data_IF_362460807511
#
_entry.id   IF_362460807511
#
_cell.length_a   1.000
_cell.length_b   1.000
_cell.length_c   1.000
_cell.angle_alpha   90.00
_cell.angle_beta   90.00
_cell.angle_gamma   90.00
#
_symmetry.space_group_name_H-M   'P 1'
#
loop_
_entity.id
_entity.type
_entity.pdbx_description
1 polymer ?
#
# COMPACT_ATOMS: atom_id res chain seq x y z
N UNK A 1 0.88 -23.07 -37.76
CA UNK A 1 -0.22 -21.62 -37.01
C UNK A 1 0.66 -20.64 -37.16
N UNK A 2 0.18 -19.09 -37.36
CA UNK A 2 0.66 -17.98 -37.21
C UNK A 2 0.31 -17.45 -36.15
N UNK A 3 1.10 -16.93 -34.59
CA UNK A 3 0.17 -17.10 -33.68
C UNK A 3 0.01 -15.19 -33.92
N UNK A 4 -0.91 -15.20 -34.04
CA UNK A 4 -1.43 -13.24 -34.34
C UNK A 4 -1.83 -12.99 -33.27
N UNK A 5 -1.43 -13.28 -32.16
CA UNK A 5 -1.50 -12.57 -30.70
C UNK A 5 -0.84 -11.12 -30.76
N UNK A 6 -2.10 -9.88 -30.66
CA UNK A 6 -1.55 -8.48 -30.51
C UNK A 6 -0.67 -8.32 -29.18
N UNK A 7 1.01 -7.87 -29.49
CA UNK A 7 1.66 -7.52 -28.71
C UNK A 7 0.74 -6.87 -27.10
N UNK A 8 1.32 -7.82 -25.90
CA UNK A 8 0.52 -7.10 -24.62
C UNK A 8 0.75 -5.41 -24.27
N UNK A 9 1.92 -5.34 -24.72
CA UNK A 9 2.36 -3.44 -24.61
C UNK A 9 1.11 -2.86 -25.22
N UNK A 10 1.09 -3.04 -26.58
CA UNK A 10 0.34 -2.67 -27.34
C UNK A 10 -1.45 -2.77 -26.41
N UNK A 11 -2.22 -3.82 -26.23
CA UNK A 11 -3.07 -4.12 -25.55
C UNK A 11 -3.36 -3.16 -24.55
N UNK A 12 -2.34 -2.79 -23.71
CA UNK A 12 -1.47 -2.30 -21.99
C UNK A 12 -1.91 -0.65 -22.82
N UNK A 13 -1.39 -0.81 -23.57
CA UNK A 13 -1.63 1.54 -24.12
C UNK A 13 -2.87 1.47 -24.35
N UNK A 14 -3.67 0.84 -25.32
CA UNK A 14 -5.07 0.61 -25.33
C UNK A 14 -6.09 0.93 -24.23
N UNK A 15 -5.85 -0.48 -23.57
CA UNK A 15 -6.52 -0.03 -22.01
C UNK A 15 -6.46 1.27 -21.37
N UNK A 16 -5.37 1.30 -21.44
CA UNK A 16 -4.94 2.67 -20.51
C UNK A 16 -5.52 3.56 -21.18
N UNK A 17 -5.69 4.08 -22.33
CA UNK A 17 -6.60 5.24 -23.16
C UNK A 17 -8.05 5.01 -22.80
N UNK A 18 -8.30 3.80 -22.82
CA UNK A 18 -9.75 3.35 -22.84
C UNK A 18 -10.38 3.72 -21.35
N UNK A 19 -9.25 3.73 -20.28
CA UNK A 19 -9.75 3.69 -19.10
C UNK A 19 -9.41 5.27 -18.71
N UNK A 20 -8.69 5.64 -19.45
CA UNK A 20 -8.29 7.81 -19.17
C UNK A 20 -10.13 8.49 -19.76
N UNK A 21 -10.90 7.40 -20.71
CA UNK A 21 -12.04 7.87 -21.04
C UNK A 21 -13.18 7.21 -20.88
N UNK A 22 -13.22 6.42 -20.65
CA UNK A 22 -14.48 5.70 -19.77
C UNK A 22 -14.20 5.58 -18.37
N UNK A 23 -14.90 6.00 -17.51
CA UNK A 23 -14.90 5.84 -16.04
C UNK A 23 -15.56 5.18 -15.81
N UNK A 24 -16.57 3.82 -16.47
CA UNK A 24 -16.65 2.69 -15.91
C UNK A 24 -15.65 1.41 -16.46
N UNK A 25 -14.72 1.47 -17.49
CA UNK A 25 -13.92 0.72 -17.56
C UNK A 25 -12.86 0.66 -16.73
N UNK A 26 -12.70 1.84 -16.08
CA UNK A 26 -11.77 2.67 -15.34
C UNK A 26 -11.97 1.83 -13.86
N UNK A 27 -13.17 1.70 -13.51
CA UNK A 27 -14.04 1.45 -12.22
C UNK A 27 -13.68 -0.23 -12.62
N UNK A 28 -14.08 -0.96 -13.77
CA UNK A 28 -14.08 -2.41 -13.77
C UNK A 28 -12.20 -2.64 -13.74
N UNK A 29 -11.28 -2.02 -14.11
CA UNK A 29 -9.53 -2.09 -13.96
C UNK A 29 -9.53 -1.98 -12.58
N UNK A 30 -9.85 -1.13 -11.58
CA UNK A 30 -9.34 -0.85 -10.93
C UNK A 30 -10.07 -2.06 -9.95
N UNK A 31 -11.53 -1.82 -9.87
CA UNK A 31 -12.01 -3.08 -8.75
C UNK A 31 -10.92 -4.73 -9.17
N UNK A 32 -10.84 -4.89 -10.51
CA UNK A 32 -9.88 -5.97 -10.91
C UNK A 32 -8.74 -6.02 -10.22
N UNK A 33 -8.03 -4.86 -10.10
CA UNK A 33 -6.49 -5.08 -9.77
C UNK A 33 -6.70 -5.10 -7.97
N UNK A 34 -7.64 -3.97 -7.85
CA UNK A 34 -8.03 -4.62 -6.08
C UNK A 34 -7.97 -5.60 -5.98
N UNK A 35 -9.09 -6.91 -6.18
CA UNK A 35 -9.36 -8.11 -5.52
C UNK A 35 -8.35 -8.72 -6.54
N UNK A 36 -7.68 -8.88 -7.13
CA UNK A 36 -6.21 -9.61 -7.77
C UNK A 36 -5.46 -9.72 -5.83
N UNK A 37 -5.22 -7.81 -5.64
CA UNK A 37 -4.71 -8.24 -4.61
C UNK A 37 -4.54 -8.04 -3.44
N UNK A 38 -5.81 -8.00 -3.10
CA UNK A 38 -6.51 -8.10 -1.67
C UNK A 38 -7.96 -8.58 -1.51
N UNK A 39 -7.85 -9.25 0.00
CA UNK A 39 -9.15 -10.31 -0.10
C UNK A 39 -9.90 -10.19 1.19
N UNK A 40 -10.37 -10.49 1.35
CA UNK A 40 -12.33 -10.60 1.75
C UNK A 40 -12.48 -8.94 2.10
N UNK A 41 -12.32 -8.21 1.02
CA UNK A 41 -12.93 -6.72 1.15
C UNK A 41 -14.81 -6.67 0.81
N UNK A 42 -15.39 -6.19 1.55
CA UNK A 42 -16.77 -5.88 1.97
C UNK A 42 -17.31 -5.10 0.01
N UNK A 43 -18.13 -4.97 -0.12
CA UNK A 43 -18.78 -4.15 -1.19
C UNK A 43 -18.76 -3.19 -0.63
N UNK A 44 -18.69 -2.23 0.78
CA UNK A 44 -18.36 -0.80 1.03
C UNK A 44 -16.83 -0.56 0.87
N UNK A 45 -16.00 -1.31 1.22
CA UNK A 45 -14.40 -1.66 1.36
C UNK A 45 -14.48 -1.16 0.01
N UNK A 46 -14.69 -1.95 -1.13
CA UNK A 46 -14.37 -2.05 -2.32
C UNK A 46 -15.01 -0.36 -3.18
N UNK A 47 -15.89 0.27 -2.65
CA UNK A 47 -16.61 1.72 -2.89
C UNK A 47 -15.61 2.74 -3.06
N UNK A 48 -15.50 2.36 -1.15
CA UNK A 48 -14.49 3.71 -0.97
C UNK A 48 -13.19 3.35 -1.39
N UNK A 49 -12.41 2.42 -1.74
CA UNK A 49 -11.20 1.97 -1.72
C UNK A 49 -11.37 2.65 -3.70
N UNK A 50 -12.53 2.11 -4.34
CA UNK A 50 -12.34 2.53 -5.88
C UNK A 50 -12.51 4.23 -6.17
N UNK A 51 -13.37 4.89 -5.01
CA UNK A 51 -13.18 6.13 -5.05
C UNK A 51 -12.37 6.80 -4.96
N UNK A 52 -11.75 6.12 -3.74
CA UNK A 52 -10.10 7.08 -3.13
C UNK A 52 -9.48 6.95 -4.61
N UNK A 53 -9.30 6.07 -5.93
CA UNK A 53 -8.30 6.25 -6.48
C UNK A 53 -8.91 6.79 -7.85
N UNK A 54 -10.45 6.89 -7.83
CA UNK A 54 -11.17 7.66 -8.85
C UNK A 54 -11.80 8.61 -8.84
N UNK A 55 -11.85 9.21 -7.56
CA UNK A 55 -12.40 10.01 -6.98
C UNK A 55 -13.98 10.15 -6.66
N UNK A 56 -14.44 10.57 -5.68
CA UNK A 56 -15.77 10.74 -4.69
C UNK A 56 -16.84 10.33 -6.11
N UNK A 57 -17.99 9.40 -5.78
CA UNK A 57 -18.85 9.39 -6.63
C UNK A 57 -19.01 8.68 -8.08
N UNK A 58 -17.43 8.31 -7.94
CA UNK A 58 -17.24 7.65 -9.36
C UNK A 58 -18.58 6.27 -9.74
N UNK A 59 -18.71 5.63 -8.95
CA UNK A 59 -20.29 5.29 -9.22
C UNK A 59 -21.46 5.67 -9.42
N UNK A 60 -21.42 6.91 -9.58
CA UNK A 60 -23.28 7.75 -9.13
C UNK A 60 -23.66 8.21 -7.76
N UNK A 61 -24.92 8.56 -8.23
CA UNK A 61 -25.25 9.16 -5.97
C UNK A 61 -26.17 8.17 -6.37
N UNK A 62 -27.25 8.03 -7.16
CA UNK A 62 -28.83 7.73 -7.05
C UNK A 62 -28.68 6.04 -7.67
N UNK A 63 -27.83 5.39 -8.23
CA UNK A 63 -27.81 4.20 -8.97
C UNK A 63 -26.33 3.51 -8.58
N UNK A 64 -26.12 3.76 -7.53
CA UNK A 64 -24.51 2.87 -7.38
C UNK A 64 -24.25 1.74 -7.32
N UNK A 65 -25.54 1.17 -6.64
CA UNK A 65 -25.65 -0.26 -6.56
C UNK A 65 -25.92 -1.04 -7.53
N UNK A 66 -26.77 -0.90 -8.50
CA UNK A 66 -26.86 -1.44 -9.69
C UNK A 66 -25.34 -1.03 -10.71
N UNK A 67 -24.63 -0.15 -10.65
CA UNK A 67 -23.49 0.14 -11.06
C UNK A 67 -22.21 -0.61 -10.89
N UNK A 68 -21.82 -0.76 -9.32
CA UNK A 68 -21.22 -1.71 -8.69
C UNK A 68 -21.29 -3.18 -9.22
N UNK A 69 -23.06 -3.83 -9.19
CA UNK A 69 -23.03 -5.23 -9.70
C UNK A 69 -22.95 -5.35 -11.12
N UNK A 70 -23.06 -4.62 -11.93
CA UNK A 70 -23.04 -4.35 -13.51
C UNK A 70 -21.42 -4.32 -13.34
N UNK A 71 -20.50 -3.72 -12.50
CA UNK A 71 -19.36 -3.91 -12.78
C UNK A 71 -18.48 -4.79 -12.62
N UNK A 72 -19.00 -5.53 -11.39
CA UNK A 72 -18.78 -6.75 -10.42
C UNK A 72 -18.59 -8.06 -11.65
N UNK A 73 -20.21 -8.12 -12.17
CA UNK A 73 -20.11 -8.94 -13.27
C UNK A 73 -18.92 -9.08 -14.50
N UNK A 74 -18.87 -8.00 -14.82
CA UNK A 74 -17.77 -7.81 -16.03
C UNK A 74 -16.06 -8.60 -15.17
N UNK A 75 -15.76 -8.27 -13.56
CA UNK A 75 -14.68 -8.47 -13.15
C UNK A 75 -15.02 -10.03 -12.80
N UNK A 76 -15.83 -10.70 -12.35
CA UNK A 76 -16.13 -11.80 -12.28
C UNK A 76 -15.86 -12.51 -13.74
N UNK A 77 -16.30 -12.18 -14.99
CA UNK A 77 -15.83 -12.81 -15.88
C UNK A 77 -14.57 -12.72 -16.06
N UNK A 78 -13.82 -11.79 -16.19
CA UNK A 78 -12.55 -11.55 -16.39
C UNK A 78 -11.62 -12.70 -15.44
N UNK A 79 -11.81 -12.72 -14.51
CA UNK A 79 -11.10 -13.45 -13.09
C UNK A 79 -11.20 -15.56 -13.83
N UNK A 80 -12.79 -15.55 -14.59
CA UNK A 80 -13.14 -16.86 -14.78
C UNK A 80 -11.97 -17.24 -16.21
N UNK A 81 -11.97 -15.76 -17.13
CA UNK A 81 -11.25 -16.19 -18.28
C UNK A 81 -10.02 -16.28 -18.13
N UNK A 82 -9.19 -15.61 -17.16
CA UNK A 82 -8.08 -16.02 -16.47
C UNK A 82 -7.60 -17.15 -15.80
N UNK A 83 -8.91 -18.34 -15.84
CA UNK A 83 -9.30 -19.74 -14.77
C UNK A 83 -9.42 -19.32 -13.11
N UNK A 84 -9.40 -18.35 -12.82
CA UNK A 84 -9.87 -17.86 -11.39
C UNK A 84 -11.04 -17.69 -10.63
N UNK A 85 -11.28 -18.04 -9.94
CA UNK A 85 -13.03 -17.73 -9.36
C UNK A 85 -12.97 -17.15 -7.85
N UNK A 86 -13.62 -15.98 -8.15
CA UNK A 86 -14.04 -15.12 -7.22
C UNK A 86 -15.12 -14.99 -6.55
N UNK A 87 -15.22 -15.54 -5.29
CA UNK A 87 -16.30 -15.97 -4.29
C UNK A 87 -16.46 -14.70 -3.24
N UNK A 88 -17.40 -14.85 -2.93
CA UNK A 88 -17.92 -14.06 -1.45
C UNK A 88 -18.17 -14.87 -0.12
N UNK A 89 -16.97 -14.14 0.61
CA UNK A 89 -17.89 -15.39 2.13
C UNK A 89 -18.18 -14.78 3.29
N UNK A 90 -19.02 -15.19 3.59
CA UNK A 90 -19.76 -15.02 4.90
C UNK A 90 -19.74 -14.93 6.05
N UNK A 91 -18.48 -15.48 6.31
CA UNK A 91 -18.02 -15.89 7.56
C UNK A 91 -17.81 -14.63 8.42
N UNK A 92 -17.43 -14.87 9.61
CA UNK A 92 -16.97 -13.79 10.70
C UNK A 92 -15.52 -13.01 10.75
N UNK A 93 -14.92 -14.27 10.20
CA UNK A 93 -13.57 -14.33 10.53
C UNK A 93 -12.89 -13.64 9.18
N UNK A 94 -13.29 -13.61 7.88
CA UNK A 94 -12.99 -13.80 6.59
C UNK A 94 -14.22 -13.18 5.76
N UNK A 95 -14.95 -12.07 5.72
CA UNK A 95 -16.44 -11.81 5.55
C UNK A 95 -15.64 -10.69 4.51
N UNK A 96 -16.12 -11.16 3.38
CA UNK A 96 -15.74 -10.47 1.53
C UNK A 96 -15.55 -10.82 0.29
N UNK A 97 -15.60 -10.23 -0.87
CA UNK A 97 -14.94 -10.98 -1.53
C UNK A 97 -13.46 -11.32 -1.64
N UNK A 98 -13.56 -12.70 -2.22
CA UNK A 98 -11.64 -13.45 -2.63
C UNK A 98 -11.73 -13.87 -3.27
N UNK A 99 -10.31 -14.33 -4.16
CA UNK A 99 -10.67 -14.88 -4.98
C UNK A 99 -9.79 -16.33 -4.79
N UNK A 100 -10.67 -17.53 -4.79
CA UNK A 100 -10.25 -18.73 -4.95
C UNK A 100 -9.24 -19.50 -5.13
N UNK A 101 -8.80 -20.47 -4.75
CA UNK A 101 -7.09 -20.38 -4.65
C UNK A 101 -5.76 -19.93 -4.52
N UNK A 102 -6.24 -18.39 -4.93
CA UNK A 102 -4.71 -17.74 -4.64
C UNK A 102 -4.30 -17.96 -3.12
N UNK A 103 -3.20 -17.89 -2.70
CA UNK A 103 -2.55 -17.99 -1.70
C UNK A 103 -2.81 -16.40 -0.88
N UNK A 104 -3.37 -16.22 0.66
CA UNK A 104 -3.51 -14.99 1.62
C UNK A 104 -2.60 -13.51 1.33
N UNK A 105 -1.02 -14.11 0.46
CA UNK A 105 0.01 -13.20 0.11
C UNK A 105 0.71 -13.94 -0.94
N UNK A 106 0.95 -13.07 -1.58
CA UNK A 106 2.24 -13.26 -3.27
C UNK A 106 3.30 -14.22 -2.50
N UNK A 107 3.86 -15.20 -3.33
CA UNK A 107 5.47 -15.45 -2.59
C UNK A 107 6.12 -14.39 -2.66
N UNK A 108 6.43 -13.08 -3.31
CA UNK A 108 7.05 -12.61 -3.49
C UNK A 108 6.53 -11.49 -1.82
N UNK A 109 5.48 -11.01 -1.48
CA UNK A 109 5.68 -10.41 -0.11
C UNK A 109 5.85 -10.79 0.84
N UNK A 110 5.25 -12.57 0.93
CA UNK A 110 5.62 -13.23 0.89
C UNK A 110 7.47 -13.43 2.13
N UNK A 111 8.01 -13.19 0.81
CA UNK A 111 9.38 -13.63 0.90
C UNK A 111 9.84 -12.29 1.72
N UNK A 112 9.35 -10.61 1.16
CA UNK A 112 9.62 -9.35 1.66
C UNK A 112 9.64 -9.59 2.91
N UNK A 113 8.15 -10.04 3.78
CA UNK A 113 8.16 -9.88 5.39
C UNK A 113 8.60 -10.91 6.11
N UNK A 114 8.69 -12.04 5.27
CA UNK A 114 10.21 -13.11 5.82
C UNK A 114 11.26 -12.14 6.18
N UNK A 115 12.09 -11.79 5.20
CA UNK A 115 12.95 -10.95 5.44
C UNK A 115 13.00 -9.73 6.27
N UNK A 116 12.24 -8.85 5.97
CA UNK A 116 12.20 -8.00 7.15
C UNK A 116 11.74 -8.47 8.43
N UNK A 117 11.31 -9.33 8.99
CA UNK A 117 11.27 -10.22 10.12
C UNK A 117 12.69 -10.79 10.05
N UNK A 118 13.41 -11.30 9.40
CA UNK A 118 15.13 -11.40 9.71
C UNK A 118 16.30 -10.52 10.21
N UNK A 119 15.90 -9.62 9.12
CA UNK A 119 16.46 -8.08 9.78
C UNK A 119 16.40 -7.74 11.39
N UNK A 120 15.40 -7.80 11.88
CA UNK A 120 14.61 -7.57 13.58
C UNK A 120 15.30 -8.50 14.01
N UNK A 121 16.47 -7.81 15.21
CA UNK A 121 16.72 -8.67 16.14
C UNK A 121 15.45 -8.99 17.23
N UNK A 122 15.16 -10.39 17.31
CA UNK A 122 14.03 -10.57 18.31
C UNK A 122 14.33 -10.01 20.12
N UNK A 123 15.79 -10.38 20.23
CA UNK A 123 15.88 -9.76 21.19
C UNK A 123 16.03 -8.00 21.88
N UNK A 124 15.59 -7.37 20.70
CA UNK A 124 15.61 -6.11 20.57
C UNK A 124 14.10 -5.61 20.81
N UNK A 125 13.22 -6.38 19.86
CA UNK A 125 11.59 -6.76 20.29
C UNK A 125 11.47 -6.75 21.99
N UNK A 126 12.17 -8.14 22.26
CA UNK A 126 11.96 -8.44 23.37
C UNK A 126 11.80 -7.39 24.40
N UNK A 127 13.23 -6.70 24.67
CA UNK A 127 13.43 -5.83 25.37
C UNK A 127 12.64 -4.86 25.31
N UNK A 128 12.57 -4.27 24.18
CA UNK A 128 11.52 -3.01 23.87
C UNK A 128 10.19 -3.45 24.43
N UNK A 129 9.77 -4.30 24.34
CA UNK A 129 8.24 -5.07 25.07
C UNK A 129 8.05 -4.71 26.61
N UNK A 130 9.25 -5.03 26.95
CA UNK A 130 9.11 -5.09 28.49
C UNK A 130 9.57 -3.22 29.07
N UNK A 131 10.14 -2.24 28.00
CA UNK A 131 9.79 -1.11 28.80
C UNK A 131 8.44 -0.46 28.91
N UNK A 132 8.98 0.60 30.01
CA UNK A 132 7.46 1.53 29.97
C UNK A 132 6.96 2.16 29.05
N UNK A 133 5.97 2.86 29.19
CA UNK A 133 5.69 3.94 28.10
C UNK A 133 6.84 5.09 28.69
N UNK A 134 6.86 5.44 29.76
CA UNK A 134 8.35 6.58 30.04
C UNK A 134 9.77 5.82 29.64
N UNK A 135 9.69 4.56 29.58
CA UNK A 135 11.45 4.69 29.34
C UNK A 135 11.24 4.71 27.71
N UNK A 136 9.88 4.17 27.24
CA UNK A 136 9.86 4.06 25.02
C UNK A 136 10.27 5.39 25.33
N UNK A 137 9.69 6.61 26.06
CA UNK A 137 9.97 8.07 25.78
C UNK A 137 11.22 8.30 25.61
N UNK A 138 11.87 8.20 27.02
CA UNK A 138 13.43 8.34 26.82
C UNK A 138 14.39 7.55 25.83
N UNK A 139 13.86 6.35 25.99
CA UNK A 139 14.99 5.87 24.33
C UNK A 139 14.36 6.87 23.44
N UNK A 140 13.14 6.83 23.16
CA UNK A 140 12.98 7.99 21.79
C UNK A 140 13.47 9.31 21.81
N UNK A 141 13.48 10.17 23.21
CA UNK A 141 14.58 11.09 22.82
C UNK A 141 16.13 10.81 22.77
N UNK A 142 16.71 9.60 23.63
CA UNK A 142 17.94 9.75 23.56
C UNK A 142 18.37 9.13 22.04
N UNK A 143 17.61 8.44 21.02
CA UNK A 143 17.88 8.53 19.33
C UNK A 143 17.84 9.30 18.78
N UNK A 144 16.54 10.67 19.27
CA UNK A 144 16.26 11.86 18.83
C UNK A 144 17.78 12.91 18.67
N UNK A 145 18.64 12.55 20.14
CA UNK A 145 19.48 13.52 20.42
C UNK A 145 21.13 12.78 19.92
N UNK A 146 20.62 11.63 19.85
CA UNK A 146 22.35 10.80 19.32
C UNK A 146 21.58 11.23 18.02
N UNK A 147 20.76 11.08 17.23
CA UNK A 147 20.72 11.67 15.84
C UNK A 147 21.28 13.10 15.53
N UNK A 148 20.44 13.91 16.17
CA UNK A 148 21.23 15.31 16.03
C UNK A 148 22.72 15.57 16.54
N UNK A 149 23.05 15.09 17.20
CA UNK A 149 24.87 15.07 18.00
C UNK A 149 25.65 14.68 16.46
N UNK A 150 24.95 13.45 15.91
CA UNK A 150 25.96 13.14 14.96
C UNK A 150 25.69 14.40 14.17
N UNK A 151 24.58 14.84 13.49
CA UNK A 151 24.40 15.99 12.66
C UNK A 151 25.10 17.43 13.21
N UNK A 152 25.13 17.53 13.74
CA UNK A 152 26.32 18.34 14.92
C UNK A 152 27.46 18.36 14.48
N UNK A 153 27.90 17.46 14.59
CA UNK A 153 29.03 17.10 14.60
C UNK A 153 29.49 17.14 13.26
N UNK A 154 29.32 16.63 12.04
CA UNK A 154 29.42 16.87 10.99
C UNK A 154 29.20 18.19 10.72
N UNK A 155 28.37 19.27 10.85
CA UNK A 155 28.67 20.39 10.54
C UNK A 155 29.49 21.40 10.77
N UNK A 156 30.55 21.15 12.51
CA UNK A 156 31.26 21.45 12.86
C UNK A 156 32.34 21.19 12.01
N UNK A 157 32.80 19.80 11.80
CA UNK A 157 33.73 19.26 11.16
C UNK A 157 33.61 19.94 9.37
N UNK A 158 32.70 20.12 8.97
CA UNK A 158 32.86 21.74 7.37
C UNK A 158 32.94 22.72 7.62
N UNK A 159 32.45 23.32 8.81
CA UNK A 159 33.04 24.52 9.40
C UNK A 159 33.71 24.93 11.19
N UNK A 160 34.93 24.46 11.21
CA UNK A 160 35.91 24.02 12.18
C UNK A 160 35.38 25.60 13.59
N UNK A 161 34.79 26.50 13.05
CA UNK A 161 35.18 27.83 13.43
C UNK A 161 33.31 27.81 14.74
N UNK A 162 32.60 27.06 14.27
CA UNK A 162 31.35 26.85 14.91
C UNK A 162 31.52 26.04 16.33
N UNK A 163 30.60 26.78 17.41
CA UNK A 163 30.85 26.63 18.57
C UNK A 163 29.74 24.95 18.26
N UNK A 164 29.79 24.07 19.21
CA UNK A 164 28.96 22.82 19.80
C UNK A 164 27.23 23.69 20.01
N UNK A 165 27.03 24.59 20.41
CA UNK A 165 26.11 24.96 20.76
C UNK A 165 25.61 25.25 19.24
N UNK A 166 26.20 26.04 18.33
CA UNK A 166 25.80 26.44 16.69
C UNK A 166 25.47 25.75 16.28
N UNK A 167 26.29 24.54 16.49
CA UNK A 167 26.40 23.26 15.21
C UNK A 167 25.00 22.36 15.60
N UNK A 168 24.49 22.67 17.13
CA UNK A 168 23.53 22.12 17.38
C UNK A 168 22.28 22.69 17.06
N UNK A 169 22.12 24.04 17.26
CA UNK A 169 21.04 25.15 16.62
C UNK A 169 20.93 24.57 14.77
N UNK A 170 22.05 24.90 14.33
CA UNK A 170 21.80 24.36 12.93
C UNK A 170 21.29 23.23 12.18
N UNK A 171 21.96 22.19 13.04
CA UNK A 171 21.42 20.83 13.34
C UNK A 171 20.05 20.74 12.99
N UNK A 172 19.44 21.19 14.51
CA UNK A 172 18.04 21.67 14.74
C UNK A 172 17.00 21.92 13.42
N UNK A 173 17.45 22.82 12.70
CA UNK A 173 17.00 23.72 11.90
C UNK A 173 16.84 23.03 10.70
N UNK A 174 17.76 22.22 10.10
CA UNK A 174 17.74 21.65 9.24
C UNK A 174 16.71 20.49 9.33
N UNK A 175 16.71 19.87 10.19
CA UNK A 175 15.65 19.16 11.06
C UNK A 175 13.72 19.07 10.71
N UNK A 176 13.98 20.28 10.87
CA UNK A 176 12.44 21.06 10.65
C UNK A 176 12.29 21.95 8.83
N UNK A 177 13.37 22.09 8.89
CA UNK A 177 12.91 22.75 7.49
C UNK A 177 12.56 21.75 6.04
N UNK A 178 11.69 21.64 5.66
CA UNK A 178 10.94 20.91 4.25
C UNK A 178 12.28 20.86 3.52
#
# INVERSE_FOLDING_TARGET
MIDNAIPYKAVDIMLHDAMRRDVATSRRVTLLQILWNERYLTRTQLIFRVEYRLGRNCFGTAAWEDTFYRDMRVVKQAFQAAGHLLEYSRSRKNKGYYVKGQPALSPELRQMVKASIAEVDQRQIDIYRRLSAADRFRQGCSISDSARNVVAYRIRRENPDLTALEANRLALQRSYTP
#
